data_IF_375455786119
#
_entry.id   IF_375455786119
#
_cell.length_a   1.000
_cell.length_b   1.000
_cell.length_c   1.000
_cell.angle_alpha   90.00
_cell.angle_beta   90.00
_cell.angle_gamma   90.00
#
_symmetry.space_group_name_H-M   'P 1'
#
loop_
_entity.id
_entity.type
_entity.pdbx_description
1 polymer ?
#
# COMPACT_ATOMS: atom_id res chain seq x y z
N UNK A 1 -38.87 -44.18 5.82
CA UNK A 1 -40.39 -43.12 6.42
C UNK A 1 -40.00 -42.82 7.74
N UNK A 2 -39.95 -41.38 7.88
CA UNK A 2 -40.43 -40.59 7.88
C UNK A 2 -41.15 -40.75 9.70
N UNK A 3 -40.13 -39.88 10.36
CA UNK A 3 -40.65 -37.86 10.91
C UNK A 3 -40.28 -37.46 12.68
N UNK A 4 -40.05 -36.35 12.30
CA UNK A 4 -39.78 -35.52 13.27
C UNK A 4 -39.20 -35.73 14.38
N UNK A 5 -38.49 -34.46 15.27
CA UNK A 5 -38.84 -33.25 15.38
C UNK A 5 -39.30 -33.19 16.90
N UNK A 6 -38.46 -32.52 17.67
CA UNK A 6 -38.95 -32.10 18.88
C UNK A 6 -37.62 -30.82 19.30
N UNK A 7 -37.92 -29.76 19.35
CA UNK A 7 -38.48 -28.88 19.76
C UNK A 7 -38.49 -28.84 21.12
N UNK A 8 -37.97 -28.38 22.23
CA UNK A 8 -38.12 -27.74 23.65
C UNK A 8 -36.50 -26.62 23.93
N UNK A 9 -36.94 -25.54 23.16
CA UNK A 9 -37.67 -24.47 24.88
C UNK A 9 -36.66 -24.54 26.05
N UNK A 10 -36.35 -23.16 26.04
CA UNK A 10 -36.07 -22.82 27.49
C UNK A 10 -34.54 -23.04 27.86
N UNK A 11 -33.40 -21.47 28.08
CA UNK A 11 -33.59 -20.68 29.21
C UNK A 11 -33.20 -19.59 28.69
N UNK A 12 -34.18 -18.24 29.52
CA UNK A 12 -33.56 -17.17 29.09
C UNK A 12 -33.05 -16.61 30.35
N UNK A 13 -32.51 -14.99 29.45
CA UNK A 13 -31.86 -13.51 30.68
C UNK A 13 -30.41 -13.47 31.47
N UNK A 14 -29.71 -13.21 30.64
CA UNK A 14 -29.15 -11.77 31.73
C UNK A 14 -28.90 -10.68 30.35
N UNK A 15 -29.40 -9.45 30.29
CA UNK A 15 -29.02 -7.98 29.83
C UNK A 15 -28.31 -7.28 31.25
N UNK A 16 -27.47 -6.89 30.64
CA UNK A 16 -27.29 -5.81 31.69
C UNK A 16 -25.60 -4.98 30.92
N UNK A 17 -26.26 -3.52 30.16
CA UNK A 17 -25.45 -2.81 30.32
C UNK A 17 -24.40 -2.41 30.23
N UNK A 18 -23.87 -2.55 29.38
CA UNK A 18 -22.51 -1.08 28.89
C UNK A 18 -22.63 -0.28 28.50
N UNK A 19 -22.57 1.22 28.69
CA UNK A 19 -23.06 2.17 27.81
C UNK A 19 -21.34 2.92 27.28
N UNK A 20 -21.38 3.24 26.43
CA UNK A 20 -20.54 3.82 25.60
C UNK A 20 -20.27 5.17 26.53
N UNK A 21 -19.54 5.68 27.46
CA UNK A 21 -18.96 7.03 28.10
C UNK A 21 -17.98 7.56 27.34
N UNK A 22 -17.60 8.78 27.58
CA UNK A 22 -17.29 9.72 26.54
C UNK A 22 -15.82 9.82 26.26
N UNK A 23 -15.62 10.54 24.83
CA UNK A 23 -14.21 11.31 24.08
C UNK A 23 -13.58 11.70 25.25
N UNK A 24 -12.15 11.68 25.53
CA UNK A 24 -11.02 12.48 25.01
C UNK A 24 -10.24 12.27 24.06
N UNK A 25 -9.80 13.31 23.42
CA UNK A 25 -8.86 13.35 22.05
C UNK A 25 -7.72 13.46 22.77
N UNK A 26 -6.50 13.00 22.54
CA UNK A 26 -4.65 13.10 22.47
C UNK A 26 -5.06 14.84 22.16
N UNK A 27 -4.47 15.73 22.94
CA UNK A 27 -4.36 17.02 22.67
C UNK A 27 -3.06 17.28 21.59
N UNK A 28 -3.07 18.16 20.99
CA UNK A 28 -2.00 18.71 20.09
C UNK A 28 -0.99 19.37 21.43
N UNK A 29 0.03 18.34 21.33
CA UNK A 29 1.20 18.98 22.19
C UNK A 29 1.94 19.82 21.11
N UNK A 30 2.02 21.29 21.21
CA UNK A 30 2.64 22.46 20.66
C UNK A 30 3.74 22.50 21.44
N UNK A 31 5.35 21.98 21.02
CA UNK A 31 6.25 22.62 20.92
C UNK A 31 6.59 23.82 20.41
N UNK A 32 6.55 24.77 21.02
CA UNK A 32 7.17 25.86 20.71
C UNK A 32 8.49 25.97 21.30
N UNK A 33 10.33 25.82 21.23
CA UNK A 33 10.76 26.66 21.79
C UNK A 33 11.62 27.69 20.82
N UNK A 34 10.81 28.74 20.89
CA UNK A 34 11.63 30.15 20.44
C UNK A 34 12.98 30.69 21.35
N UNK A 35 13.88 30.27 20.66
CA UNK A 35 15.13 31.03 20.90
C UNK A 35 16.04 31.44 19.64
N UNK A 36 15.65 32.98 19.71
CA UNK A 36 16.15 33.62 18.91
C UNK A 36 17.53 34.05 18.59
N UNK A 37 18.00 34.19 17.42
CA UNK A 37 18.85 35.64 17.43
C UNK A 37 19.95 34.73 15.71
N UNK A 38 19.82 36.10 15.22
CA UNK A 38 20.98 35.77 13.98
C UNK A 38 20.79 35.23 12.65
N UNK A 39 20.58 35.89 11.62
CA UNK A 39 20.68 35.43 10.45
C UNK A 39 22.49 35.25 9.93
N UNK A 40 22.18 34.21 9.19
CA UNK A 40 23.49 33.98 8.95
C UNK A 40 23.38 32.75 7.77
N UNK A 41 23.37 33.43 6.41
CA UNK A 41 23.41 32.40 5.36
C UNK A 41 24.94 31.61 5.76
N UNK A 42 24.72 30.04 4.88
CA UNK A 42 25.82 29.43 4.38
C UNK A 42 25.01 28.34 3.79
N UNK A 43 24.83 29.43 2.87
CA UNK A 43 25.60 27.80 1.61
C UNK A 43 25.79 26.84 1.62
N UNK A 44 24.64 25.50 1.27
CA UNK A 44 24.75 24.32 1.50
C UNK A 44 24.63 23.44 0.25
N UNK A 45 25.48 23.78 -1.08
CA UNK A 45 24.98 23.19 -2.30
C UNK A 45 26.12 22.48 -2.58
N UNK A 46 27.03 21.93 -1.66
CA UNK A 46 28.79 21.23 -2.32
C UNK A 46 28.72 19.79 -1.83
N UNK A 47 27.90 19.02 -0.86
CA UNK A 47 27.82 18.00 -0.57
C UNK A 47 27.00 16.50 -1.26
N UNK A 48 26.08 17.51 -1.67
CA UNK A 48 25.07 16.35 -3.02
C UNK A 48 25.64 16.33 -4.18
N UNK A 49 26.51 17.62 -4.85
CA UNK A 49 27.18 17.34 -6.37
C UNK A 49 28.40 16.32 -6.31
N UNK A 50 28.80 16.48 -5.28
CA UNK A 50 30.37 15.89 -5.27
C UNK A 50 30.18 14.28 -5.50
N UNK A 51 29.58 13.70 -4.37
CA UNK A 51 28.55 12.42 -4.64
C UNK A 51 28.62 11.80 -6.06
N UNK A 52 27.88 12.48 -6.84
CA UNK A 52 26.95 12.08 -8.05
C UNK A 52 28.45 12.30 -8.79
N UNK A 53 29.02 13.20 -9.12
CA UNK A 53 30.25 13.06 -10.03
C UNK A 53 31.09 12.37 -10.13
N UNK A 54 31.64 11.58 -8.86
CA UNK A 54 32.32 10.33 -8.35
C UNK A 54 31.74 9.45 -9.19
N UNK A 55 30.27 8.97 -8.92
CA UNK A 55 29.50 8.20 -9.87
C UNK A 55 30.10 7.42 -11.33
N UNK A 56 29.12 9.67 -11.83
CA UNK A 56 29.23 9.33 -12.97
C UNK A 56 30.32 9.87 -13.73
N UNK A 57 31.79 9.43 -13.22
CA UNK A 57 33.33 8.97 -13.49
C UNK A 57 33.15 7.77 -13.66
N UNK A 58 32.64 7.02 -12.40
CA UNK A 58 33.16 5.46 -12.48
C UNK A 58 32.19 5.60 -13.27
N UNK A 59 30.76 5.52 -13.87
CA UNK A 59 30.33 5.04 -14.79
C UNK A 59 31.05 5.48 -16.51
N UNK A 60 31.26 6.38 -16.27
CA UNK A 60 32.39 6.97 -17.30
C UNK A 60 33.28 5.82 -18.02
N UNK A 61 34.41 5.44 -16.31
CA UNK A 61 35.36 4.37 -16.36
C UNK A 61 35.17 2.81 -17.06
N UNK A 62 34.12 2.78 -16.71
CA UNK A 62 33.60 1.00 -16.55
C UNK A 62 33.70 0.06 -18.52
N UNK A 63 34.78 -0.74 -18.19
CA UNK A 63 34.55 -1.16 -19.87
C UNK A 63 33.88 -2.03 -19.84
N UNK A 64 33.56 -3.21 -19.09
CA UNK A 64 32.73 -4.60 -19.06
C UNK A 64 31.41 -4.64 -18.35
N UNK A 65 30.51 -5.14 -18.79
CA UNK A 65 29.28 -5.36 -18.00
C UNK A 65 29.18 -5.71 -16.74
N UNK A 66 30.48 -6.91 -16.25
CA UNK A 66 30.77 -6.94 -14.76
C UNK A 66 31.27 -5.83 -13.66
N UNK A 67 31.94 -4.96 -15.05
CA UNK A 67 32.10 -3.86 -13.64
C UNK A 67 31.34 -2.97 -13.81
N UNK A 68 30.48 -2.83 -15.03
CA UNK A 68 29.23 -1.94 -14.94
C UNK A 68 27.89 -2.59 -13.81
N UNK A 69 27.48 -3.50 -13.96
CA UNK A 69 26.68 -4.63 -12.58
C UNK A 69 27.04 -4.07 -11.41
N UNK A 70 28.98 -4.59 -11.09
CA UNK A 70 29.12 -4.23 -9.56
C UNK A 70 28.88 -2.77 -9.30
N UNK A 71 29.11 -1.67 -9.91
CA UNK A 71 28.80 -0.46 -10.01
C UNK A 71 27.56 -0.06 -9.64
N UNK A 72 26.18 -0.72 -10.42
CA UNK A 72 24.44 -0.46 -9.93
C UNK A 72 24.17 -1.19 -9.37
N UNK A 73 24.35 -2.13 -9.24
CA UNK A 73 23.47 -3.11 -8.40
C UNK A 73 25.13 -4.57 -7.54
N UNK A 74 25.35 -3.71 -7.13
CA UNK A 74 26.46 -4.60 -5.90
C UNK A 74 25.97 -5.56 -5.55
N UNK A 75 24.77 -5.80 -4.58
CA UNK A 75 24.30 -7.02 -3.80
C UNK A 75 23.86 -8.11 -4.90
N UNK A 76 23.21 -7.62 -6.09
CA UNK A 76 22.66 -8.06 -7.02
C UNK A 76 23.67 -9.17 -7.86
N UNK A 77 24.87 -8.18 -8.19
CA UNK A 77 25.93 -9.04 -9.10
C UNK A 77 26.32 -9.87 -8.34
N UNK A 78 27.00 -9.75 -6.90
CA UNK A 78 27.80 -11.26 -6.24
C UNK A 78 27.21 -11.79 -6.21
N UNK A 79 25.23 -11.79 -6.01
CA UNK A 79 24.44 -13.08 -5.96
C UNK A 79 24.54 -14.25 -7.44
N UNK A 80 25.04 -12.90 -8.34
CA UNK A 80 24.43 -13.38 -9.63
C UNK A 80 25.78 -14.29 -10.06
N UNK A 81 27.36 -13.68 -9.89
CA UNK A 81 28.16 -14.39 -9.83
C UNK A 81 28.19 -15.22 -9.38
N UNK A 82 27.62 -15.82 -7.82
CA UNK A 82 27.95 -16.58 -7.09
C UNK A 82 26.92 -17.83 -7.75
N UNK A 83 25.80 -17.89 -8.55
CA UNK A 83 25.01 -18.86 -9.36
C UNK A 83 25.97 -19.17 -10.65
N UNK A 84 26.44 -18.09 -11.17
CA UNK A 84 27.59 -18.75 -12.41
C UNK A 84 28.58 -19.49 -12.31
N UNK A 85 28.94 -19.76 -11.01
CA UNK A 85 30.41 -20.29 -10.24
C UNK A 85 29.34 -21.44 -10.07
N UNK A 86 28.24 -21.93 -9.51
CA UNK A 86 27.41 -22.66 -8.91
C UNK A 86 26.84 -24.07 -10.23
N UNK A 87 27.07 -23.50 -11.33
CA UNK A 87 27.04 -24.21 -12.59
C UNK A 87 28.17 -25.40 -13.31
N UNK A 88 28.92 -25.89 -12.27
CA UNK A 88 29.87 -26.67 -12.42
C UNK A 88 29.70 -27.98 -11.81
N UNK A 89 28.92 -28.67 -11.22
CA UNK A 89 28.85 -29.60 -11.03
C UNK A 89 27.63 -30.55 -11.23
N UNK A 90 27.89 -30.95 -12.46
CA UNK A 90 28.07 -32.39 -12.90
C UNK A 90 28.54 -33.07 -14.27
N UNK A 91 29.46 -33.80 -13.41
CA UNK A 91 29.33 -34.96 -13.83
C UNK A 91 30.55 -36.08 -12.20
N UNK A 92 29.75 -36.62 -11.99
CA UNK A 92 29.73 -38.34 -11.60
C UNK A 92 28.66 -39.38 -11.82
N UNK A 93 28.52 -40.03 -12.59
CA UNK A 93 28.10 -41.38 -12.47
C UNK A 93 28.33 -42.17 -12.15
N UNK A 94 27.60 -42.27 -10.64
CA UNK A 94 27.39 -43.48 -10.02
C UNK A 94 26.15 -43.68 -8.31
N UNK A 95 25.97 -44.54 -8.79
CA UNK A 95 24.58 -45.34 -7.42
C UNK A 95 24.32 -45.22 -6.70
N UNK A 96 23.42 -45.47 -5.61
CA UNK A 96 22.73 -45.04 -4.61
C UNK A 96 23.29 -45.84 -3.35
N UNK A 97 24.01 -44.68 -2.49
CA UNK A 97 24.43 -45.67 -1.04
C UNK A 97 23.97 -44.27 -0.15
N UNK A 98 22.96 -44.90 0.71
CA UNK A 98 22.17 -44.29 1.96
C UNK A 98 23.81 -43.97 2.62
N UNK A 99 23.97 -43.13 2.66
CA UNK A 99 24.24 -42.59 4.22
C UNK A 99 24.99 -40.96 3.74
N UNK A 100 23.65 -40.05 3.66
CA UNK A 100 24.45 -38.50 3.18
C UNK A 100 23.60 -37.75 4.24
N UNK A 101 24.13 -37.65 5.45
CA UNK A 101 24.11 -36.75 6.48
C UNK A 101 23.36 -35.37 5.63
N UNK A 102 22.80 -35.23 5.77
CA UNK A 102 21.73 -33.85 5.21
C UNK A 102 22.81 -32.77 4.64
N UNK A 103 22.81 -33.03 3.19
CA UNK A 103 23.20 -31.84 2.29
C UNK A 103 21.85 -30.82 2.86
N UNK A 104 22.27 -29.87 4.10
CA UNK A 104 21.22 -28.50 3.94
C UNK A 104 21.77 -27.71 2.94
N UNK A 105 21.14 -27.53 1.67
CA UNK A 105 20.86 -26.86 0.85
C UNK A 105 21.05 -25.85 1.41
N UNK A 106 21.82 -24.91 1.38
CA UNK A 106 22.12 -23.39 1.88
C UNK A 106 21.10 -22.78 1.27
N UNK A 107 19.61 -22.67 1.23
CA UNK A 107 18.81 -21.79 0.58
C UNK A 107 19.04 -20.23 1.06
N UNK A 108 19.49 -19.66 0.46
CA UNK A 108 19.68 -18.37 0.72
C UNK A 108 18.09 -17.43 0.79
N UNK A 109 17.94 -16.99 1.81
CA UNK A 109 16.14 -16.56 2.17
C UNK A 109 16.37 -15.65 1.74
N UNK A 110 15.76 -15.63 -0.03
CA UNK A 110 15.46 -14.87 -1.11
C UNK A 110 13.64 -14.99 0.18
N UNK A 111 13.31 -13.76 0.35
CA UNK A 111 11.41 -13.76 1.05
C UNK A 111 10.79 -14.67 0.07
N UNK A 112 10.62 -15.51 -0.10
CA UNK A 112 10.03 -16.41 -0.70
C UNK A 112 8.06 -16.24 -0.56
N UNK A 113 8.16 -15.19 -1.03
CA UNK A 113 6.39 -15.06 -1.29
C UNK A 113 5.69 -15.98 -1.80
N UNK A 114 4.95 -16.45 -1.14
CA UNK A 114 3.98 -17.28 -1.40
C UNK A 114 2.81 -17.23 -2.85
N UNK A 115 3.04 -17.76 -3.42
CA UNK A 115 2.22 -17.52 -5.09
C UNK A 115 0.66 -16.93 -4.53
N UNK A 116 -0.41 -17.17 -3.79
CA UNK A 116 -1.23 -16.91 -2.59
C UNK A 116 -0.93 -15.26 -1.95
N UNK A 117 0.51 -15.43 -2.07
CA UNK A 117 0.41 -13.56 -1.30
C UNK A 117 0.23 -12.84 -2.41
N UNK A 118 1.03 -13.26 -3.30
CA UNK A 118 1.09 -12.17 -4.95
C UNK A 118 -0.16 -12.69 -5.83
N UNK A 119 -0.60 -13.15 -5.45
CA UNK A 119 -2.39 -13.40 -6.15
C UNK A 119 -3.45 -12.37 -5.41
N UNK A 120 -3.29 -11.88 -4.11
CA UNK A 120 -3.87 -11.28 -2.97
C UNK A 120 -3.10 -9.80 -2.84
N UNK A 121 -2.04 -10.05 -3.06
CA UNK A 121 -1.18 -8.14 -3.85
C UNK A 121 -2.14 -7.76 -5.04
N UNK A 122 -2.04 -8.74 -6.00
CA UNK A 122 -2.77 -8.57 -6.97
C UNK A 122 -4.27 -8.13 -7.36
N UNK A 123 -4.89 -8.73 -6.70
CA UNK A 123 -6.65 -8.47 -6.57
C UNK A 123 -6.69 -7.27 -5.52
N UNK A 124 -5.97 -6.82 -4.74
CA UNK A 124 -6.04 -5.68 -3.87
C UNK A 124 -5.91 -4.84 -4.46
N UNK A 125 -4.41 -4.86 -5.48
CA UNK A 125 -4.06 -3.52 -6.52
C UNK A 125 -5.05 -3.32 -7.22
N UNK A 126 -5.83 -3.81 -7.72
CA UNK A 126 -6.94 -4.01 -8.77
C UNK A 126 -8.25 -3.74 -7.92
N UNK A 127 -8.37 -3.54 -7.19
CA UNK A 127 -9.95 -3.80 -6.21
C UNK A 127 -9.51 -2.01 -5.78
N UNK A 128 -8.43 -1.48 -5.61
CA UNK A 128 -8.28 -0.15 -5.13
C UNK A 128 -7.87 0.78 -6.10
N UNK A 129 -7.58 0.40 -7.52
CA UNK A 129 -7.59 1.30 -8.98
C UNK A 129 -8.12 2.45 -8.62
N UNK A 130 -7.65 3.38 -9.33
CA UNK A 130 -8.71 4.85 -9.49
C UNK A 130 -9.71 4.33 -10.68
N UNK A 131 -10.76 4.11 -10.23
CA UNK A 131 -11.86 4.13 -11.02
C UNK A 131 -13.64 4.68 -10.61
N UNK A 132 -14.60 5.08 -11.45
CA UNK A 132 -15.86 6.14 -10.61
C UNK A 132 -16.18 4.79 -9.56
N UNK A 133 -16.82 5.25 -8.35
CA UNK A 133 -17.35 4.53 -7.58
C UNK A 133 -18.16 5.01 -6.91
N UNK A 134 -19.37 4.47 -6.69
CA UNK A 134 -20.95 4.85 -5.95
C UNK A 134 -20.09 5.60 -4.40
N UNK A 135 -20.99 6.62 -4.64
CA UNK A 135 -20.69 7.18 -3.44
C UNK A 135 -22.05 7.81 -3.14
N UNK A 136 -22.68 8.14 -1.86
CA UNK A 136 -23.51 8.80 -1.14
C UNK A 136 -23.28 10.32 -1.00
N UNK A 137 -23.82 11.08 -1.60
CA UNK A 137 -22.73 12.40 -1.56
C UNK A 137 -24.63 13.74 -0.82
N UNK A 138 -24.24 13.79 -0.23
CA UNK A 138 -25.37 15.08 0.70
C UNK A 138 -25.62 16.18 -0.26
N UNK A 139 -26.79 16.15 -0.47
CA UNK A 139 -27.28 17.71 -1.32
C UNK A 139 -27.62 18.81 -0.74
N UNK A 140 -27.40 19.61 0.11
CA UNK A 140 -27.36 20.42 0.56
C UNK A 140 -26.13 20.96 0.73
N UNK A 141 -24.89 20.46 0.91
CA UNK A 141 -23.67 20.54 0.94
C UNK A 141 -23.21 20.75 -0.42
N UNK A 142 -23.47 19.83 -1.37
CA UNK A 142 -23.22 20.34 -3.05
C UNK A 142 -23.83 21.36 -3.23
N UNK A 143 -24.58 21.41 -3.47
CA UNK A 143 -25.38 22.70 -3.91
C UNK A 143 -25.40 24.02 -2.84
N UNK A 144 -25.04 24.02 -2.29
CA UNK A 144 -24.81 24.92 -1.45
C UNK A 144 -26.25 25.68 -0.45
N UNK A 145 -27.08 24.86 -0.34
CA UNK A 145 -28.43 25.39 0.54
C UNK A 145 -28.34 25.65 1.60
N UNK A 146 -29.06 26.98 1.26
CA UNK A 146 -29.32 28.14 3.21
C UNK A 146 -29.34 26.92 3.92
N UNK A 147 -28.69 27.28 5.09
CA UNK A 147 -29.08 26.26 6.89
C UNK A 147 -30.11 25.83 7.29
N UNK A 148 -31.37 26.94 6.26
CA UNK A 148 -32.89 26.10 6.71
C UNK A 148 -33.18 25.68 5.73
N UNK A 149 -32.53 24.57 4.69
CA UNK A 149 -33.15 24.17 3.32
C UNK A 149 -32.97 22.90 3.83
N UNK A 150 -34.02 22.00 4.17
CA UNK A 150 -33.45 20.52 4.26
C UNK A 150 -34.42 19.30 2.78
N UNK A 151 -33.56 18.63 2.06
CA UNK A 151 -33.47 17.80 1.22
C UNK A 151 -34.24 16.45 2.19
N UNK A 152 -35.06 15.71 1.10
CA UNK A 152 -35.60 14.83 1.70
C UNK A 152 -35.66 13.41 0.23
N UNK A 153 -34.70 12.69 0.18
CA UNK A 153 -33.65 12.20 1.09
C UNK A 153 -32.52 13.38 0.88
N UNK A 154 -32.23 13.38 2.12
CA UNK A 154 -30.97 14.27 2.39
C UNK A 154 -29.37 14.11 1.80
N UNK A 155 -29.55 12.15 0.97
CA UNK A 155 -28.60 11.97 0.37
C UNK A 155 -28.83 11.09 -0.90
N UNK A 156 -28.05 11.29 -2.46
CA UNK A 156 -28.31 10.61 -3.52
C UNK A 156 -27.17 9.88 -4.00
N UNK A 157 -27.33 8.56 -4.40
CA UNK A 157 -26.13 8.29 -4.70
C UNK A 157 -25.94 8.34 -5.81
N UNK A 158 -24.57 8.65 -6.47
CA UNK A 158 -23.40 9.01 -7.67
C UNK A 158 -22.14 7.95 -8.19
N UNK A 159 -21.86 8.29 -8.90
CA UNK A 159 -20.47 8.18 -9.61
C UNK A 159 -19.41 9.30 -9.06
N UNK A 160 -18.92 9.16 -8.27
CA UNK A 160 -17.43 9.85 -8.56
C UNK A 160 -16.17 9.04 -8.16
N UNK A 161 -15.17 9.36 -9.23
CA UNK A 161 -13.58 8.45 -9.02
C UNK A 161 -13.47 9.00 -7.85
N UNK A 162 -12.27 7.25 -7.47
CA UNK A 162 -12.25 7.23 -5.91
C UNK A 162 -10.96 5.76 -6.23
N UNK A 163 -9.99 6.04 -5.31
CA UNK A 163 -9.24 5.05 -5.17
C UNK A 163 -7.56 5.66 -5.38
N UNK A 164 -6.88 4.87 -5.79
CA UNK A 164 -4.92 5.13 -5.59
C UNK A 164 -4.58 5.28 -6.97
N UNK A 165 -3.49 5.83 -7.04
CA UNK A 165 -2.94 6.22 -8.05
C UNK A 165 -1.63 4.87 -7.52
N UNK A 166 -0.72 5.04 -8.30
CA UNK A 166 0.87 4.31 -8.48
C UNK A 166 2.04 5.34 -7.79
N UNK A 167 1.34 6.60 -7.70
CA UNK A 167 2.52 7.61 -7.39
C UNK A 167 1.82 8.50 -6.82
N UNK A 168 2.54 9.24 -5.18
CA UNK A 168 1.76 10.31 -4.93
C UNK A 168 1.68 11.33 -5.44
N UNK A 169 2.60 11.46 -6.36
CA UNK A 169 2.39 13.15 -6.94
C UNK A 169 0.85 13.16 -7.96
N UNK A 170 0.17 12.19 -8.23
CA UNK A 170 -0.67 11.49 -9.07
C UNK A 170 -2.40 11.71 -8.61
N UNK A 171 -3.06 12.37 -8.79
CA UNK A 171 -4.63 12.17 -8.11
C UNK A 171 -5.57 11.95 -8.98
N UNK A 172 -6.90 10.75 -8.79
CA UNK A 172 -7.21 10.12 -9.10
C UNK A 172 -8.80 11.36 -9.45
N UNK A 173 -9.02 11.85 -10.55
CA UNK A 173 -9.60 12.84 -11.11
C UNK A 173 -10.50 12.15 -12.29
N UNK A 174 -11.50 12.69 -12.76
CA UNK A 174 -12.45 12.54 -13.97
C UNK A 174 -12.01 13.12 -15.32
N UNK A 175 -12.10 11.95 -16.10
CA UNK A 175 -11.32 12.96 -17.77
C UNK A 175 -12.95 12.86 -18.28
N UNK A 176 -14.02 12.74 -17.63
CA UNK A 176 -15.34 12.68 -18.52
C UNK A 176 -16.16 12.52 -17.10
N UNK A 177 -17.71 13.31 -17.32
CA UNK A 177 -18.07 13.97 -16.68
C UNK A 177 -19.96 13.72 -16.99
N UNK A 178 -20.88 12.73 -16.59
CA UNK A 178 -22.25 12.89 -17.13
C UNK A 178 -23.36 13.19 -16.03
N UNK A 179 -23.96 14.36 -16.20
CA UNK A 179 -25.03 14.95 -15.64
C UNK A 179 -26.29 13.89 -15.12
N UNK A 180 -26.69 13.47 -13.63
CA UNK A 180 -27.85 12.98 -13.84
C UNK A 180 -28.93 13.65 -12.89
N UNK A 181 -30.43 13.66 -13.45
CA UNK A 181 -31.03 14.55 -12.98
C UNK A 181 -32.07 13.68 -11.86
N UNK A 182 -32.21 13.91 -10.97
CA UNK A 182 -32.47 13.08 -9.30
C UNK A 182 -33.32 14.03 -8.95
N UNK A 183 -34.42 13.81 -8.54
CA UNK A 183 -35.87 14.51 -7.60
C UNK A 183 -35.69 14.41 -6.30
N UNK A 184 -35.74 15.44 -5.71
CA UNK A 184 -35.95 14.93 -4.08
C UNK A 184 -36.62 16.25 -3.70
N UNK A 185 -37.39 16.17 -2.26
CA UNK A 185 -38.15 17.30 -1.75
C UNK A 185 -37.27 18.00 -1.10
N UNK A 186 -37.58 18.86 -1.11
CA UNK A 186 -37.09 20.29 -0.28
C UNK A 186 -38.25 20.93 0.75
N UNK A 187 -37.76 21.01 1.84
CA UNK A 187 -38.49 21.67 2.88
C UNK A 187 -37.74 23.21 3.56
N UNK A 188 -38.37 24.72 3.50
CA UNK A 188 -37.60 25.45 3.82
C UNK A 188 -38.18 25.81 5.40
#
# INVERSE_FOLDING_TARGET
MHLLGFFSLACSLLAAALLPGPREAPAAAAFESGLGFSDAEPDGGEVKAYAGKDLEEQLRSVSSVDELMTVLYPEYWKMYKCQLRKGGWQHSKEQPNLNTRTEETQKFAAAHYNAEILKSIDNEWRKTQCMPREVCIDVGKEFGAATNTFFKPPCVSVYRCGGCCNSEGLQCMNTSTGYLSKTVSSNQ
#
